data_IF_973442530394
#
_entry.id   IF_973442530394
#
_cell.length_a   1.000
_cell.length_b   1.000
_cell.length_c   1.000
_cell.angle_alpha   90.00
_cell.angle_beta   90.00
_cell.angle_gamma   90.00
#
_symmetry.space_group_name_H-M   'P 1'
#
loop_
_entity.id
_entity.type
_entity.pdbx_description
1 polymer ?
#
# COMPACT_ATOMS: atom_id res chain seq x y z
N UNK A 1 15.32 -33.19 -5.56
CA UNK A 1 15.31 -31.86 -4.52
C UNK A 1 15.14 -32.53 -2.82
N UNK A 2 16.19 -32.34 -2.15
CA UNK A 2 16.64 -32.66 -1.20
C UNK A 2 15.51 -32.57 -0.17
N UNK A 3 13.97 -33.64 -0.16
CA UNK A 3 13.23 -33.53 0.55
C UNK A 3 13.24 -32.88 2.27
N UNK A 4 14.32 -32.53 2.98
CA UNK A 4 14.51 -32.46 3.85
C UNK A 4 15.27 -31.17 4.31
N UNK A 5 15.26 -30.33 3.52
CA UNK A 5 15.60 -29.30 3.55
C UNK A 5 14.55 -28.29 4.19
N UNK A 6 14.64 -27.36 5.27
CA UNK A 6 13.57 -26.10 5.75
C UNK A 6 14.66 -24.84 5.33
N UNK A 7 13.78 -24.29 4.65
CA UNK A 7 14.49 -23.19 4.25
C UNK A 7 13.72 -21.75 5.35
N UNK A 8 14.84 -21.03 5.87
CA UNK A 8 14.48 -19.72 6.77
C UNK A 8 14.35 -18.62 5.58
N UNK A 9 13.24 -18.04 6.37
CA UNK A 9 13.05 -16.80 5.80
C UNK A 9 12.82 -15.75 6.88
N UNK A 10 13.19 -14.56 7.20
CA UNK A 10 13.03 -13.19 8.27
C UNK A 10 12.20 -12.53 7.38
N UNK A 11 11.41 -12.00 8.01
CA UNK A 11 10.27 -11.12 7.46
C UNK A 11 10.20 -9.94 8.34
N UNK A 12 11.07 -8.51 7.89
CA UNK A 12 10.73 -7.35 8.42
C UNK A 12 9.71 -6.13 8.06
N UNK A 13 9.12 -5.98 8.79
CA UNK A 13 8.15 -4.58 8.43
C UNK A 13 7.94 -3.99 9.76
N UNK A 14 7.69 -2.34 9.04
CA UNK A 14 7.49 -0.68 10.35
C UNK A 14 6.17 -1.32 10.75
N UNK A 15 5.82 -1.50 11.84
CA UNK A 15 4.20 -1.16 12.01
C UNK A 15 3.03 -2.46 11.61
N UNK A 16 1.86 -2.82 12.34
CA UNK A 16 1.42 -3.76 11.80
C UNK A 16 0.09 -3.41 11.69
N UNK A 17 -0.28 -2.96 10.44
CA UNK A 17 -1.78 -2.64 9.77
C UNK A 17 -2.03 -3.84 9.00
N UNK A 18 -3.60 -4.07 8.75
CA UNK A 18 -4.25 -4.20 8.25
C UNK A 18 -3.96 -5.24 6.51
N UNK A 19 -3.58 -3.75 5.96
CA UNK A 19 -2.53 -4.22 4.78
C UNK A 19 -1.64 -4.96 4.92
N UNK A 20 -0.79 -4.56 5.97
CA UNK A 20 1.01 -5.11 5.50
C UNK A 20 0.43 -6.87 5.92
N UNK A 21 -0.60 -7.26 6.68
CA UNK A 21 -0.98 -8.57 7.10
C UNK A 21 -1.83 -9.22 5.76
N UNK A 22 -2.60 -8.52 5.21
CA UNK A 22 -2.91 -9.18 3.81
C UNK A 22 -1.69 -8.76 2.70
N UNK A 23 -1.08 -8.19 2.52
CA UNK A 23 0.17 -8.99 1.67
C UNK A 23 1.31 -9.85 2.66
N UNK A 24 1.24 -10.10 3.61
CA UNK A 24 1.94 -11.45 4.24
C UNK A 24 1.29 -12.60 3.92
N UNK A 25 0.00 -12.23 3.96
CA UNK A 25 -0.98 -13.70 3.73
C UNK A 25 -0.56 -13.88 2.46
N UNK A 26 -0.91 -12.91 1.00
CA UNK A 26 -0.59 -13.02 0.20
C UNK A 26 0.47 -13.83 -0.42
N UNK A 27 1.77 -13.63 0.28
CA UNK A 27 3.28 -14.05 -0.06
C UNK A 27 3.17 -15.39 0.35
N UNK A 28 2.84 -15.68 1.88
CA UNK A 28 2.43 -16.99 2.44
C UNK A 28 1.79 -18.16 1.54
N UNK A 29 0.74 -17.72 0.70
CA UNK A 29 -0.02 -18.16 -0.18
C UNK A 29 0.08 -18.89 -1.65
N UNK A 30 1.19 -17.76 -1.56
CA UNK A 30 2.11 -18.13 -2.94
C UNK A 30 3.08 -19.16 -2.99
N UNK A 31 3.50 -18.89 -1.83
CA UNK A 31 4.68 -19.99 -1.43
C UNK A 31 3.86 -21.15 -1.24
N UNK A 32 2.91 -21.71 -0.18
CA UNK A 32 2.21 -22.26 -0.02
C UNK A 32 2.05 -23.24 -1.57
N UNK A 33 1.86 -22.12 -2.27
CA UNK A 33 0.92 -23.10 -3.72
C UNK A 33 2.41 -23.69 -4.70
N UNK A 34 3.33 -23.19 -4.06
CA UNK A 34 4.54 -23.25 -4.80
C UNK A 34 5.58 -24.93 -3.79
N UNK A 35 4.15 -25.36 -2.46
CA UNK A 35 4.74 -26.08 -1.91
C UNK A 35 6.05 -26.31 -0.74
N UNK A 36 6.27 -24.56 -0.49
CA UNK A 36 6.75 -24.16 0.30
C UNK A 36 5.95 -23.77 1.70
N UNK A 37 5.36 -24.96 2.62
CA UNK A 37 4.63 -24.39 3.47
C UNK A 37 5.79 -24.30 5.41
N UNK A 38 5.18 -23.33 5.99
CA UNK A 38 5.73 -23.26 6.91
C UNK A 38 5.30 -23.91 7.99
N UNK A 39 6.30 -24.42 8.84
CA UNK A 39 6.15 -25.56 9.47
C UNK A 39 6.21 -27.04 9.00
N UNK A 40 6.87 -26.88 7.71
CA UNK A 40 7.27 -28.44 7.14
C UNK A 40 8.67 -28.21 6.52
N UNK A 41 8.75 -27.20 5.62
CA UNK A 41 9.63 -27.29 4.65
C UNK A 41 10.22 -25.49 4.57
N UNK A 42 9.37 -24.65 5.30
CA UNK A 42 9.75 -23.14 5.20
C UNK A 42 9.63 -22.98 7.40
N UNK A 43 10.82 -22.24 7.57
CA UNK A 43 10.69 -21.63 8.56
C UNK A 43 10.76 -19.69 8.58
N UNK A 44 9.48 -19.23 9.24
CA UNK A 44 9.22 -18.22 9.33
C UNK A 44 9.68 -17.24 10.24
N UNK A 45 10.48 -16.33 10.84
CA UNK A 45 10.81 -15.61 11.64
C UNK A 45 10.09 -13.69 11.29
N UNK A 46 9.11 -13.28 11.71
CA UNK A 46 8.72 -12.24 11.90
C UNK A 46 9.07 -11.31 12.92
N UNK A 47 9.72 -10.36 12.23
CA UNK A 47 10.19 -8.85 13.25
C UNK A 47 9.09 -7.79 12.57
N UNK A 48 8.54 -7.44 13.80
CA UNK A 48 7.54 -5.68 13.70
C UNK A 48 8.39 -4.73 14.82
N UNK A 49 8.60 -3.74 13.50
CA UNK A 49 9.43 -2.47 14.41
C UNK A 49 7.54 -1.89 14.71
N UNK A 50 7.93 -1.32 15.82
CA UNK A 50 6.62 -0.72 16.06
C UNK A 50 6.91 0.66 15.96
N UNK A 51 6.01 1.77 15.83
CA UNK A 51 6.20 3.18 15.37
C UNK A 51 5.43 3.40 17.48
N UNK A 52 6.76 3.86 17.49
CA UNK A 52 6.14 4.80 18.97
C UNK A 52 5.35 5.94 18.98
N UNK A 53 3.98 6.55 18.75
CA UNK A 53 3.54 7.33 17.98
C UNK A 53 3.54 8.57 19.26
N UNK A 54 3.38 7.91 20.25
CA UNK A 54 3.60 9.37 21.49
C UNK A 54 4.99 10.29 21.20
N UNK A 55 5.96 9.80 20.87
CA UNK A 55 6.60 10.56 20.71
C UNK A 55 7.02 11.18 19.33
N UNK A 56 5.88 11.67 18.43
CA UNK A 56 6.34 11.72 16.95
C UNK A 56 6.93 13.23 16.75
N UNK A 57 7.79 13.17 16.02
CA UNK A 57 8.72 13.54 14.66
C UNK A 57 10.14 13.11 14.22
N UNK A 58 11.01 14.21 14.29
CA UNK A 58 12.08 13.86 13.41
C UNK A 58 13.38 13.13 14.16
N UNK A 59 13.27 12.79 15.64
CA UNK A 59 13.33 12.16 16.71
C UNK A 59 12.86 10.40 16.81
N UNK A 60 11.40 10.38 16.18
CA UNK A 60 11.04 9.32 16.40
C UNK A 60 11.05 8.48 14.33
N UNK A 61 11.88 9.28 13.71
CA UNK A 61 12.16 8.77 12.89
C UNK A 61 13.56 8.11 12.77
N UNK A 62 14.39 8.55 13.49
CA UNK A 62 15.60 8.39 13.73
C UNK A 62 15.76 7.39 14.46
N UNK A 63 14.60 7.13 15.53
CA UNK A 63 14.35 5.97 16.26
C UNK A 63 14.14 4.74 15.61
N UNK A 64 13.29 4.63 14.39
CA UNK A 64 12.71 3.88 13.74
C UNK A 64 14.02 3.22 12.45
N UNK A 65 14.93 4.61 12.19
CA UNK A 65 15.99 4.18 11.27
C UNK A 65 16.88 3.18 11.93
N UNK A 66 17.14 3.61 13.36
CA UNK A 66 18.29 2.81 14.19
C UNK A 66 17.31 1.35 14.28
N UNK A 67 16.24 1.53 14.71
CA UNK A 67 15.65 -0.33 14.81
C UNK A 67 15.83 -0.62 13.95
N UNK A 68 15.38 -0.59 12.65
CA UNK A 68 15.43 -1.24 11.33
C UNK A 68 16.65 -1.12 11.04
N UNK A 69 17.97 -0.86 10.98
CA UNK A 69 19.63 -1.17 10.94
C UNK A 69 19.56 -2.28 11.88
N UNK A 70 19.50 -2.22 13.82
CA UNK A 70 19.83 -2.88 14.15
C UNK A 70 19.07 -4.70 14.04
N UNK A 71 17.71 -4.57 13.88
CA UNK A 71 17.25 -5.76 13.04
C UNK A 71 17.42 -6.40 11.77
N UNK A 72 18.10 -5.59 10.75
CA UNK A 72 18.88 -5.83 9.78
C UNK A 72 20.21 -6.19 9.99
N UNK A 73 20.43 -6.10 11.29
CA UNK A 73 22.33 -6.56 11.42
C UNK A 73 21.98 -7.96 12.18
N UNK A 74 21.12 -8.21 13.02
CA UNK A 74 20.26 -9.67 13.42
C UNK A 74 19.82 -10.72 12.12
N UNK A 75 19.22 -9.90 11.25
CA UNK A 75 19.18 -11.08 9.95
C UNK A 75 19.89 -11.45 9.38
N UNK A 76 21.40 -10.61 9.01
CA UNK A 76 22.53 -11.07 8.55
C UNK A 76 23.17 -11.91 9.28
N UNK A 77 23.09 -11.74 10.65
CA UNK A 77 23.73 -12.90 11.68
C UNK A 77 22.83 -14.30 11.67
N UNK A 78 21.74 -14.05 11.63
CA UNK A 78 20.88 -15.39 11.26
C UNK A 78 21.13 -15.90 10.00
N UNK A 79 21.65 -15.49 8.94
CA UNK A 79 22.03 -16.35 7.02
C UNK A 79 20.06 -16.55 6.90
N UNK A 80 19.34 -15.75 6.72
CA UNK A 80 18.58 -16.51 6.11
C UNK A 80 18.54 -17.04 4.76
N UNK A 81 17.75 -18.06 4.23
CA UNK A 81 17.71 -18.46 3.01
C UNK A 81 17.20 -17.25 1.68
N UNK A 82 16.40 -16.40 2.73
CA UNK A 82 15.74 -14.97 1.85
C UNK A 82 15.12 -13.77 3.33
N UNK A 83 14.98 -12.68 2.84
CA UNK A 83 14.31 -11.43 3.55
C UNK A 83 13.57 -11.07 2.94
N UNK A 84 11.95 -10.89 3.57
CA UNK A 84 10.99 -10.34 2.88
C UNK A 84 11.08 -9.05 3.78
N UNK A 85 10.84 -7.75 2.91
CA UNK A 85 10.90 -6.74 3.33
C UNK A 85 9.03 -6.51 3.17
N UNK A 86 8.46 -5.59 4.06
CA UNK A 86 6.99 -5.23 3.88
C UNK A 86 7.16 -3.56 4.48
N UNK A 87 6.62 -3.07 3.21
CA UNK A 87 6.58 -1.18 3.18
C UNK A 87 8.09 -0.78 3.07
N UNK A 88 7.70 0.80 1.87
CA UNK A 88 9.04 1.27 1.80
C UNK A 88 10.08 1.76 3.06
N UNK A 89 9.97 1.72 3.84
CA UNK A 89 11.17 2.18 5.00
C UNK A 89 11.95 0.69 5.32
N UNK A 90 11.00 -0.43 5.66
CA UNK A 90 11.61 -1.26 5.93
C UNK A 90 12.86 -2.49 4.71
N UNK A 91 12.10 -1.72 3.55
CA UNK A 91 12.73 -2.15 2.23
C UNK A 91 14.41 -1.02 2.20
N UNK A 92 13.79 -0.16 2.16
CA UNK A 92 14.85 1.53 1.96
C UNK A 92 15.82 1.03 2.78
N UNK A 93 16.01 0.46 4.20
CA UNK A 93 16.78 1.02 5.38
C UNK A 93 17.79 -0.47 5.47
N UNK A 94 16.97 -1.37 5.62
CA UNK A 94 16.82 -3.04 5.34
C UNK A 94 18.11 -3.46 4.29
N UNK A 95 17.87 -2.74 2.61
CA UNK A 95 18.38 -3.37 1.44
C UNK A 95 19.78 -3.67 1.58
N UNK A 96 20.55 -2.52 1.78
CA UNK A 96 22.22 -2.15 1.34
C UNK A 96 22.74 -3.23 2.07
N UNK A 97 22.57 -3.34 3.37
CA UNK A 97 22.66 -4.39 4.42
C UNK A 97 22.78 -6.17 4.08
N UNK A 98 21.52 -6.14 3.07
CA UNK A 98 21.30 -7.53 2.59
C UNK A 98 22.03 -7.98 1.54
N UNK A 99 22.01 -6.41 0.88
CA UNK A 99 22.90 -6.74 -0.46
C UNK A 99 24.38 -7.26 -0.30
N UNK A 100 25.22 -6.47 0.91
CA UNK A 100 26.82 -6.71 1.04
C UNK A 100 26.65 -8.34 1.70
N UNK A 101 26.05 -8.84 2.77
CA UNK A 101 25.80 -9.86 3.38
C UNK A 101 25.57 -11.10 2.12
N UNK A 102 25.04 -10.92 1.16
CA UNK A 102 24.62 -11.59 -0.02
C UNK A 102 23.15 -12.30 0.46
N UNK A 103 22.10 -11.73 0.70
CA UNK A 103 21.42 -12.42 1.42
C UNK A 103 20.20 -11.92 0.01
N UNK A 104 19.85 -12.48 -0.14
CA UNK A 104 18.43 -12.53 -1.17
C UNK A 104 16.96 -11.39 -0.42
N UNK A 105 17.04 -10.37 -0.93
CA UNK A 105 15.88 -9.60 -0.64
C UNK A 105 14.45 -9.29 -1.44
N UNK A 106 13.54 -9.72 -0.87
CA UNK A 106 12.44 -9.93 -1.64
C UNK A 106 10.80 -8.90 -1.05
N UNK A 107 10.90 -8.03 -1.28
CA UNK A 107 9.66 -6.77 -0.80
C UNK A 107 8.56 -7.18 -1.85
N UNK A 108 7.68 -6.30 -1.00
CA UNK A 108 6.16 -6.19 -0.79
C UNK A 108 5.58 -4.52 0.19
N UNK A 109 4.46 -4.36 -0.92
CA UNK A 109 3.61 -3.25 -0.25
C UNK A 109 4.34 -1.59 -0.35
N UNK A 110 5.36 -1.96 -1.11
CA UNK A 110 6.16 -0.51 -1.75
C UNK A 110 5.42 0.34 -2.73
N UNK A 111 5.10 1.55 -2.22
CA UNK A 111 4.34 2.35 -3.25
C UNK A 111 4.87 2.56 -4.59
N UNK A 112 6.63 3.51 -4.23
CA UNK A 112 7.22 3.41 -5.94
C UNK A 112 8.81 2.93 -5.37
N UNK A 113 8.82 1.62 -6.07
CA UNK A 113 10.29 1.37 -6.10
C UNK A 113 11.38 2.21 -5.73
N UNK A 114 11.65 3.50 -6.35
CA UNK A 114 12.57 3.77 -6.68
C UNK A 114 12.91 4.76 -5.01
N UNK A 115 11.71 5.19 -4.42
CA UNK A 115 11.82 5.75 -3.39
C UNK A 115 12.46 4.56 -1.98
N UNK A 116 12.61 3.35 -2.61
CA UNK A 116 13.04 2.19 -2.04
C UNK A 116 14.62 1.70 -2.30
N UNK A 117 15.23 2.98 -3.17
CA UNK A 117 16.42 2.72 -3.34
C UNK A 117 16.57 1.53 -4.71
N UNK A 118 15.47 1.80 -5.42
CA UNK A 118 15.66 0.55 -6.62
C UNK A 118 16.00 1.18 -8.01
N UNK A 119 16.56 0.99 -9.06
CA UNK A 119 16.76 1.81 -10.30
C UNK A 119 15.61 1.99 -10.96
N UNK A 120 14.33 1.39 -10.92
CA UNK A 120 13.35 1.72 -11.31
C UNK A 120 12.32 1.03 -10.87
N UNK A 121 10.87 1.52 -11.82
CA UNK A 121 9.54 0.73 -11.55
C UNK A 121 9.86 -1.11 -11.64
N UNK A 122 10.66 -1.59 -12.85
CA UNK A 122 10.87 -2.92 -13.06
C UNK A 122 11.99 -3.37 -12.56
N UNK A 123 13.08 -2.72 -12.36
CA UNK A 123 14.57 -3.08 -12.02
C UNK A 123 14.92 -2.85 -10.43
N UNK A 124 15.00 -3.71 -9.57
CA UNK A 124 15.34 -3.44 -7.87
C UNK A 124 16.63 -3.36 -8.04
N UNK A 125 17.48 -3.69 -9.33
CA UNK A 125 18.84 -3.58 -9.04
C UNK A 125 19.72 -5.36 -7.95
N UNK A 126 20.82 -4.46 -7.84
CA UNK A 126 21.28 -5.92 -7.23
C UNK A 126 20.91 -6.55 -5.79
N UNK A 127 20.82 -8.10 -5.98
CA UNK A 127 20.06 -8.28 -4.40
C UNK A 127 18.79 -8.87 -4.30
N UNK A 128 17.96 -7.66 -5.17
CA UNK A 128 17.01 -7.31 -4.32
C UNK A 128 15.82 -7.72 -5.73
N UNK A 129 14.69 -8.18 -5.70
CA UNK A 129 13.35 -8.21 -6.45
C UNK A 129 12.05 -7.88 -5.55
N UNK A 130 10.91 -8.08 -5.88
CA UNK A 130 9.71 -7.95 -4.97
C UNK A 130 8.43 -7.61 -5.61
N UNK A 131 7.87 -7.38 -5.12
CA UNK A 131 6.32 -6.43 -5.36
C UNK A 131 6.12 -4.77 -5.22
N UNK A 132 5.74 -4.24 -6.12
CA UNK A 132 5.42 -2.43 -5.58
C UNK A 132 3.66 -2.59 -5.90
N UNK A 133 3.25 -1.41 -5.25
CA UNK A 133 1.58 -0.92 -5.04
C UNK A 133 1.53 -0.11 -6.15
N UNK A 134 2.59 0.59 -7.06
CA UNK A 134 2.42 1.68 -8.01
C UNK A 134 1.26 0.91 -8.72
N UNK A 135 0.39 2.50 -9.10
CA UNK A 135 -0.86 1.98 -9.88
C UNK A 135 -0.23 3.43 -10.48
N UNK A 136 -1.00 3.58 -12.16
CA UNK A 136 -1.21 5.24 -12.65
C UNK A 136 -2.04 5.85 -11.73
N UNK A 137 -1.62 7.05 -11.61
CA UNK A 137 -2.43 8.20 -10.72
C UNK A 137 -3.84 8.53 -11.50
N UNK A 138 -3.08 8.92 -13.10
CA UNK A 138 -4.18 9.30 -13.92
C UNK A 138 -5.37 8.55 -14.34
N UNK A 139 -4.78 7.22 -14.27
CA UNK A 139 -6.28 6.18 -14.50
C UNK A 139 -7.21 5.90 -13.72
N UNK A 140 -6.37 6.03 -11.98
CA UNK A 140 -7.28 6.20 -10.42
C UNK A 140 -8.12 7.60 -10.72
N UNK A 141 -6.99 8.64 -10.97
CA UNK A 141 -8.18 9.63 -10.91
C UNK A 141 -9.13 10.03 -12.34
N UNK A 142 -8.92 9.41 -13.48
CA UNK A 142 -9.98 9.27 -14.33
C UNK A 142 -10.91 8.66 -14.19
N UNK A 143 -10.73 7.24 -13.52
CA UNK A 143 -12.06 6.94 -12.93
C UNK A 143 -12.71 7.64 -11.53
N UNK A 144 -11.98 8.26 -10.81
CA UNK A 144 -13.17 9.33 -9.88
C UNK A 144 -14.04 10.30 -11.03
N UNK A 145 -13.12 10.87 -12.04
CA UNK A 145 -13.83 11.45 -12.66
C UNK A 145 -15.51 10.67 -13.54
N UNK A 146 -15.15 9.81 -13.91
CA UNK A 146 -16.02 8.64 -14.16
C UNK A 146 -16.92 8.97 -13.29
N UNK A 147 -17.20 8.25 -12.32
CA UNK A 147 -18.17 8.25 -11.33
C UNK A 147 -18.43 9.66 -10.68
N UNK A 148 -17.69 10.50 -10.37
CA UNK A 148 -17.99 11.92 -9.90
C UNK A 148 -17.63 12.92 -10.85
N UNK A 149 -18.51 13.08 -12.42
CA UNK A 149 -18.38 14.14 -13.22
C UNK A 149 -18.11 15.72 -12.92
N UNK A 150 -18.91 15.62 -11.66
CA UNK A 150 -19.08 17.02 -11.37
C UNK A 150 -18.09 17.59 -10.50
N UNK A 151 -17.33 16.47 -9.63
CA UNK A 151 -16.26 17.12 -9.03
C UNK A 151 -14.82 17.79 -9.56
N UNK A 152 -14.73 18.96 -9.04
CA UNK A 152 -13.63 19.91 -9.57
C UNK A 152 -12.59 19.95 -8.53
N UNK A 153 -12.76 19.98 -7.17
CA UNK A 153 -11.64 20.24 -6.08
C UNK A 153 -11.89 19.00 -5.34
N UNK A 154 -10.76 18.44 -5.04
CA UNK A 154 -10.30 17.26 -3.89
C UNK A 154 -9.68 17.88 -2.89
N UNK A 155 -10.20 17.51 -1.73
CA UNK A 155 -9.29 17.69 -0.55
C UNK A 155 -8.41 16.17 -0.10
N UNK A 156 -7.65 16.69 0.51
CA UNK A 156 -6.87 15.15 0.85
C UNK A 156 -6.05 15.31 1.97
N UNK A 157 -6.04 15.01 2.82
CA UNK A 157 -5.20 14.87 4.43
C UNK A 157 -4.04 14.11 4.33
N UNK A 158 -2.87 14.27 4.62
CA UNK A 158 -2.01 13.41 4.42
C UNK A 158 -0.79 13.50 5.72
N UNK A 159 -0.02 12.26 6.30
CA UNK A 159 0.88 12.80 7.22
C UNK A 159 2.57 12.78 6.87
N UNK A 160 3.70 13.01 6.92
CA UNK A 160 4.30 13.32 6.87
C UNK A 160 5.65 11.55 6.21
N UNK A 161 4.83 10.67 6.28
CA UNK A 161 4.63 9.55 5.81
C UNK A 161 5.09 9.39 3.86
N UNK A 162 6.32 9.19 3.30
CA UNK A 162 6.69 9.50 2.07
C UNK A 162 6.19 8.60 0.89
N UNK A 163 4.89 7.69 1.45
CA UNK A 163 4.08 7.66 0.71
C UNK A 163 2.93 8.15 0.35
N UNK A 164 2.47 8.82 1.23
CA UNK A 164 1.10 10.03 1.54
C UNK A 164 1.55 11.07 0.46
N UNK A 165 3.40 11.94 0.91
CA UNK A 165 3.63 12.90 0.50
C UNK A 165 3.71 12.67 -1.33
N UNK A 166 4.47 11.39 -1.83
CA UNK A 166 4.48 11.28 -2.93
C UNK A 166 2.91 11.05 -3.97
N UNK A 167 2.16 10.30 -2.84
CA UNK A 167 1.09 10.29 -3.54
C UNK A 167 -0.16 11.61 -3.83
N UNK A 168 0.39 12.15 -2.67
CA UNK A 168 -0.38 13.61 -3.17
C UNK A 168 0.25 14.84 -4.38
N UNK A 169 1.11 14.48 -4.12
CA UNK A 169 2.14 15.33 -5.08
C UNK A 169 1.95 14.49 -6.89
N UNK A 170 1.85 13.57 -7.07
CA UNK A 170 0.66 12.75 -8.07
C UNK A 170 -0.01 13.11 -8.06
N UNK A 171 -0.98 13.40 -7.05
CA UNK A 171 -2.68 13.41 -7.53
C UNK A 171 -3.03 15.11 -8.07
N UNK A 172 -2.36 16.04 -7.49
CA UNK A 172 -1.83 17.34 -7.69
C UNK A 172 -1.19 16.97 -9.12
N UNK A 173 -0.21 16.77 -9.70
CA UNK A 173 0.16 17.26 -11.00
C UNK A 173 -0.53 16.37 -12.10
N UNK A 174 -1.17 15.19 -11.72
CA UNK A 174 -2.08 14.28 -12.66
C UNK A 174 -3.29 14.77 -12.15
N UNK A 175 -4.36 15.32 -11.62
CA UNK A 175 -5.25 15.88 -11.81
C UNK A 175 -5.02 17.20 -12.63
N UNK A 176 -4.42 18.19 -12.33
CA UNK A 176 -4.21 19.59 -13.35
C UNK A 176 -5.04 18.84 -14.56
N UNK A 177 -4.43 18.49 -15.22
CA UNK A 177 -4.90 17.79 -16.72
C UNK A 177 -6.18 17.41 -17.00
N UNK A 178 -6.54 16.72 -16.01
CA UNK A 178 -8.29 16.53 -15.56
C UNK A 178 -9.32 17.36 -15.08
N UNK A 179 -8.79 19.01 -14.90
CA UNK A 179 -9.75 19.59 -14.43
C UNK A 179 -9.72 19.71 -12.97
N UNK A 180 -9.07 18.65 -12.46
CA UNK A 180 -9.14 18.61 -10.93
C UNK A 180 -8.26 19.46 -9.98
N UNK A 181 -8.54 20.36 -9.12
CA UNK A 181 -7.99 21.08 -8.09
C UNK A 181 -7.67 20.28 -6.59
N UNK A 182 -5.99 19.75 -6.62
CA UNK A 182 -5.76 19.07 -5.32
C UNK A 182 -5.75 19.92 -4.12
N UNK A 183 -6.21 19.84 -3.25
CA UNK A 183 -6.16 20.83 -1.84
C UNK A 183 -5.98 19.85 -0.60
N UNK A 184 -4.60 20.13 -0.39
CA UNK A 184 -3.72 19.00 1.08
C UNK A 184 -3.56 19.89 1.76
N UNK A 185 -3.75 19.32 3.01
CA UNK A 185 -3.32 19.23 4.02
C UNK A 185 -2.35 18.22 5.11
N UNK A 186 -1.68 18.80 5.61
CA UNK A 186 -0.32 18.11 6.38
C UNK A 186 -1.54 18.09 7.75
N UNK A 187 -0.63 16.57 8.43
CA UNK A 187 -1.11 16.46 9.85
C UNK A 187 -0.25 15.52 10.65
N UNK A 188 -0.02 15.93 11.65
CA UNK A 188 0.93 14.87 12.24
C UNK A 188 0.05 13.84 13.03
N UNK A 189 1.21 12.76 12.86
CA UNK A 189 0.63 11.12 12.60
C UNK A 189 -0.22 10.78 14.11
N UNK A 190 0.06 11.95 15.27
CA UNK A 190 -1.04 11.78 16.38
C UNK A 190 -1.75 12.99 16.40
N UNK A 191 -2.23 13.52 15.43
CA UNK A 191 -3.24 14.70 15.14
C UNK A 191 -4.98 13.72 14.92
N UNK A 192 -5.45 14.41 15.03
CA UNK A 192 -6.94 14.14 14.98
C UNK A 192 -7.16 14.67 13.57
N UNK A 193 -7.89 14.30 12.25
CA UNK A 193 -7.93 14.62 11.03
C UNK A 193 -8.99 15.54 11.49
N UNK A 194 -10.03 15.78 12.13
CA UNK A 194 -10.98 16.66 12.12
C UNK A 194 -11.03 17.91 11.84
N UNK A 195 -10.12 18.06 12.67
CA UNK A 195 -9.57 20.19 12.19
C UNK A 195 -9.24 20.63 10.30
N UNK A 196 -8.49 19.51 9.58
CA UNK A 196 -8.01 19.33 8.33
C UNK A 196 -9.34 19.20 7.39
N UNK A 197 -10.49 18.41 8.15
CA UNK A 197 -11.54 18.41 7.19
C UNK A 197 -12.38 19.26 6.95
N UNK A 198 -12.86 20.13 7.93
CA UNK A 198 -13.44 21.26 8.41
C UNK A 198 -12.55 22.65 7.66
N UNK A 199 -11.61 22.37 7.36
CA UNK A 199 -10.66 23.54 6.92
C UNK A 199 -11.56 23.04 5.69
N UNK A 200 -10.91 22.11 5.26
CA UNK A 200 -10.95 21.69 3.29
C UNK A 200 -12.79 21.85 3.46
N UNK A 201 -13.13 21.68 3.64
CA UNK A 201 -14.64 21.68 3.72
C UNK A 201 -15.35 23.09 3.63
N UNK A 202 -14.83 23.58 4.40
CA UNK A 202 -14.97 25.50 4.38
C UNK A 202 -14.21 26.27 3.09
N UNK A 203 -13.49 25.75 2.59
CA UNK A 203 -12.65 26.08 1.59
C UNK A 203 -13.18 25.27 0.41
N UNK A 204 -14.71 24.86 0.30
CA UNK A 204 -15.17 24.19 -0.60
C UNK A 204 -14.36 23.28 -1.46
N UNK A 205 -14.00 22.08 -1.04
CA UNK A 205 -13.93 20.82 -1.37
C UNK A 205 -15.06 20.10 -1.55
N UNK A 206 -15.24 19.53 -3.01
CA UNK A 206 -15.90 19.06 -3.44
C UNK A 206 -16.06 17.19 -3.12
N UNK A 207 -15.02 17.01 -2.80
CA UNK A 207 -14.55 15.51 -2.60
C UNK A 207 -13.23 15.72 -1.38
N UNK A 208 -13.69 14.31 -0.87
CA UNK A 208 -12.25 13.85 -0.13
C UNK A 208 -11.80 12.74 -0.79
N UNK A 209 -10.17 12.49 -0.87
CA UNK A 209 -9.94 11.53 -1.65
C UNK A 209 -8.73 10.85 -0.36
N UNK A 210 -8.22 10.07 -0.18
CA UNK A 210 -7.86 9.00 0.80
C UNK A 210 -6.43 9.04 0.07
N UNK A 211 -5.03 8.89 0.49
CA UNK A 211 -4.10 8.65 -0.02
C UNK A 211 -3.10 7.29 0.28
N UNK A 212 -2.22 6.89 0.05
CA UNK A 212 -2.22 6.02 0.61
C UNK A 212 -0.61 6.38 1.52
N UNK A 213 -1.39 6.63 2.58
CA UNK A 213 -0.60 6.81 3.60
C UNK A 213 -1.19 6.16 5.46
N UNK A 214 0.20 5.55 5.72
CA UNK A 214 0.07 4.96 6.97
C UNK A 214 -0.81 5.83 8.33
N UNK A 215 -1.28 7.09 8.18
CA UNK A 215 -1.96 7.45 8.88
C UNK A 215 -3.50 7.28 9.45
N UNK A 216 -3.99 6.49 8.02
CA UNK A 216 -5.45 6.15 7.72
C UNK A 216 -5.59 4.72 8.47
N UNK A 217 -4.35 4.54 8.90
CA UNK A 217 -4.26 2.77 9.34
C UNK A 217 -4.06 2.63 10.91
N UNK A 218 -3.27 3.96 11.25
CA UNK A 218 -3.01 4.29 12.71
C UNK A 218 -4.06 4.49 13.80
N UNK A 219 -4.05 4.00 14.91
CA UNK A 219 -5.12 4.32 16.05
C UNK A 219 -6.45 3.66 15.59
N UNK A 220 -6.39 2.16 15.27
CA UNK A 220 -7.38 1.48 15.08
C UNK A 220 -8.04 1.93 13.84
N UNK A 221 -7.44 2.73 12.93
CA UNK A 221 -8.49 3.30 11.69
C UNK A 221 -8.87 4.88 12.35
N UNK A 222 -8.71 5.08 13.23
CA UNK A 222 -9.45 6.06 13.69
C UNK A 222 -9.56 7.78 12.54
N UNK A 223 -8.86 7.80 12.00
CA UNK A 223 -8.61 9.18 10.71
C UNK A 223 -9.54 8.88 9.78
N UNK A 224 -9.73 7.50 9.27
CA UNK A 224 -10.30 7.03 8.50
C UNK A 224 -12.08 7.27 9.04
N UNK A 225 -12.02 6.64 9.70
CA UNK A 225 -13.98 6.18 10.44
C UNK A 225 -14.17 8.00 10.71
N UNK A 226 -13.20 8.99 10.96
CA UNK A 226 -13.52 10.11 11.39
C UNK A 226 -13.58 11.01 10.32
N UNK A 227 -13.30 10.30 8.76
CA UNK A 227 -13.41 10.47 7.84
C UNK A 227 -14.35 10.33 6.85
N UNK A 228 -14.56 9.21 6.80
CA UNK A 228 -15.96 8.43 6.15
C UNK A 228 -17.10 9.27 7.51
N UNK A 229 -17.39 9.37 8.21
CA UNK A 229 -18.56 10.05 9.07
C UNK A 229 -18.78 11.35 8.53
N UNK A 230 -17.75 12.28 8.57
CA UNK A 230 -17.90 13.47 8.60
C UNK A 230 -18.12 13.57 6.81
N UNK A 231 -17.62 12.76 5.87
CA UNK A 231 -18.36 12.66 4.61
C UNK A 231 -19.95 12.48 4.48
N UNK A 232 -20.41 11.20 5.61
CA UNK A 232 -21.83 10.88 5.54
C UNK A 232 -22.35 12.21 5.97
N UNK A 233 -22.05 12.58 7.37
CA UNK A 233 -22.72 13.79 8.14
C UNK A 233 -23.02 14.96 6.59
N UNK A 234 -21.79 15.22 5.85
CA UNK A 234 -21.50 16.05 5.43
C UNK A 234 -21.75 16.18 3.73
N UNK A 235 -22.71 14.72 3.36
CA UNK A 235 -23.07 14.46 2.02
C UNK A 235 -21.59 14.97 0.85
N UNK A 236 -20.47 14.64 0.91
CA UNK A 236 -19.37 15.19 0.50
C UNK A 236 -18.96 13.30 -0.14
N UNK A 237 -18.66 13.13 -1.24
CA UNK A 237 -18.09 12.16 -1.80
C UNK A 237 -16.92 11.62 -1.12
N UNK A 238 -16.76 10.51 -0.39
CA UNK A 238 -15.11 9.93 0.24
C UNK A 238 -14.87 9.27 -0.45
N UNK A 239 -13.59 9.10 -1.42
CA UNK A 239 -12.49 7.64 -2.34
C UNK A 239 -11.33 7.33 -1.48
N UNK A 240 -10.95 6.44 -2.08
CA UNK A 240 -9.43 6.13 -1.67
C UNK A 240 -9.12 5.82 -2.83
N UNK A 241 -7.20 6.11 -3.07
CA UNK A 241 -6.16 6.54 -3.97
C UNK A 241 -5.84 5.21 -3.80
N UNK A 242 -5.98 4.29 -2.61
CA UNK A 242 -4.99 2.95 -1.99
C UNK A 242 -5.92 1.81 -1.55
N UNK A 243 -5.97 0.71 -1.97
CA UNK A 243 -6.58 -0.34 -0.70
C UNK A 243 -6.98 0.02 0.50
N UNK A 244 -6.94 0.81 1.14
CA UNK A 244 -7.11 1.20 2.61
C UNK A 244 -8.66 1.30 2.99
N UNK A 245 -8.82 0.35 3.98
CA UNK A 245 -10.26 0.70 4.68
C UNK A 245 -10.89 2.25 4.96
N UNK A 246 -11.87 2.72 4.63
CA UNK A 246 -12.30 3.66 5.09
C UNK A 246 -13.97 3.71 5.26
N UNK A 247 -14.27 3.65 6.17
CA UNK A 247 -15.82 3.12 6.46
C UNK A 247 -16.47 4.42 5.75
N UNK A 248 -17.75 4.12 4.81
CA UNK A 248 -17.89 5.40 4.60
C UNK A 248 -17.34 5.85 2.86
N UNK A 249 -15.97 5.27 2.28
CA UNK A 249 -15.81 5.49 1.36
C UNK A 249 -16.90 5.10 0.21
N UNK A 250 -17.04 6.02 -0.52
CA UNK A 250 -17.92 4.89 -2.18
C UNK A 250 -16.94 4.08 -3.24
N UNK A 251 -15.57 5.01 -3.37
CA UNK A 251 -15.31 4.28 -4.62
C UNK A 251 -13.55 4.00 -3.89
N UNK A 252 -12.88 2.92 -4.14
CA UNK A 252 -11.86 2.69 -3.70
C UNK A 252 -10.87 2.29 -4.86
N UNK A 253 -9.95 3.15 -5.16
CA UNK A 253 -8.94 2.34 -6.53
C UNK A 253 -7.71 2.57 -5.81
N UNK A 254 -6.87 0.89 -6.05
CA UNK A 254 -5.88 0.55 -6.06
C UNK A 254 -5.17 -0.92 -6.35
N UNK A 255 -4.22 -0.79 -5.53
CA UNK A 255 -3.64 -2.19 -5.86
C UNK A 255 -3.68 -3.30 -4.62
N UNK A 256 -4.37 -4.40 -4.81
CA UNK A 256 -4.56 -4.87 -3.85
C UNK A 256 -3.40 -5.79 -3.16
N UNK A 257 -3.70 -5.63 -1.39
CA UNK A 257 -2.23 -6.05 -1.00
C UNK A 257 -1.88 -7.67 -0.75
N UNK A 258 -2.97 -8.07 -0.97
CA UNK A 258 -2.56 -9.63 -0.86
C UNK A 258 -2.89 -9.91 -2.48
N UNK A 259 -2.77 -9.21 -3.43
CA UNK A 259 -2.62 -9.79 -4.83
C UNK A 259 -1.07 -9.45 -4.76
N UNK A 260 -0.62 -8.28 -4.51
CA UNK A 260 0.66 -7.63 -4.43
C UNK A 260 1.74 -8.28 -3.72
N UNK A 261 1.42 -8.71 -2.77
CA UNK A 261 1.72 -9.45 -1.53
C UNK A 261 2.36 -11.21 -2.51
N UNK A 262 1.29 -11.38 -3.12
CA UNK A 262 1.14 -13.01 -3.74
C UNK A 262 2.27 -13.02 -5.10
N UNK A 263 2.33 -11.56 -5.79
CA UNK A 263 3.51 -11.58 -6.81
C UNK A 263 4.85 -11.40 -6.13
N UNK A 264 5.20 -11.27 -4.81
CA UNK A 264 6.35 -10.84 -4.17
C UNK A 264 6.86 -12.58 -3.48
N UNK A 265 5.32 -13.42 -3.48
CA UNK A 265 5.87 -14.89 -3.23
C UNK A 265 5.94 -15.62 -3.64
N UNK A 266 5.77 -15.61 -5.37
CA UNK A 266 5.78 -15.84 -6.93
C UNK A 266 7.38 -15.66 -7.16
N UNK A 267 8.13 -14.75 -6.87
CA UNK A 267 9.21 -14.17 -6.90
C UNK A 267 10.58 -14.97 -6.02
N UNK A 268 9.93 -14.90 -4.66
CA UNK A 268 10.33 -15.63 -3.41
C UNK A 268 10.58 -17.38 -4.19
N UNK A 269 9.80 -17.82 -4.32
CA UNK A 269 9.45 -19.03 -4.53
C UNK A 269 10.42 -19.78 -5.45
N UNK A 270 10.52 -18.74 -7.10
CA UNK A 270 11.84 -18.10 -7.94
C UNK A 270 13.18 -18.43 -7.31
N UNK A 271 13.38 -17.66 -6.06
CA UNK A 271 14.60 -17.78 -5.57
C UNK A 271 14.99 -19.08 -4.56
N UNK A 272 13.69 -19.37 -3.69
CA UNK A 272 14.26 -20.63 -2.40
C UNK A 272 14.03 -21.57 -3.52
N UNK A 273 13.21 -22.30 -4.54
CA UNK A 273 13.13 -23.40 -5.18
C UNK A 273 14.26 -23.16 -6.30
N UNK A 274 14.09 -22.71 -7.38
CA UNK A 274 15.18 -22.33 -8.38
C UNK A 274 16.41 -22.08 -8.36
N UNK A 275 16.75 -21.41 -6.61
CA UNK A 275 18.40 -20.66 -6.85
C UNK A 275 18.56 -19.70 -7.94
N UNK A 276 17.28 -19.24 -8.70
CA UNK A 276 16.95 -17.75 -9.41
C UNK A 276 17.65 -16.90 -8.84
N UNK A 277 18.65 -15.99 -9.18
CA UNK A 277 18.97 -14.69 -8.60
C UNK A 277 18.39 -14.00 -8.59
N UNK A 278 18.03 -13.46 -7.31
CA UNK A 278 17.52 -11.91 -7.37
C UNK A 278 17.58 -10.56 -8.89
N UNK A 279 18.47 -10.92 -8.90
CA UNK A 279 18.95 -9.78 -10.15
C UNK A 279 18.22 -9.61 -11.60
N UNK A 280 18.09 -11.06 -11.89
CA UNK A 280 17.23 -11.04 -13.24
C UNK A 280 15.84 -11.26 -12.63
N UNK A 281 15.11 -11.08 -12.02
CA UNK A 281 13.80 -10.95 -11.76
C UNK A 281 13.44 -9.21 -10.92
N UNK A 282 12.47 -9.27 -12.75
CA UNK A 282 11.54 -8.07 -12.45
C UNK A 282 11.12 -7.98 -11.00
N UNK A 283 11.00 -6.94 -10.56
CA UNK A 283 9.76 -6.36 -9.71
C UNK A 283 7.95 -6.40 -10.77
N UNK A 284 6.91 -7.40 -9.72
CA UNK A 284 6.23 -7.63 -10.00
C UNK A 284 5.15 -6.53 -9.65
N UNK A 285 3.64 -5.92 -10.34
CA UNK A 285 3.00 -5.36 -9.93
C UNK A 285 1.87 -5.57 -10.25
N UNK A 286 0.56 -5.20 -10.03
CA UNK A 286 -0.71 -5.22 -10.92
C UNK A 286 -0.73 -4.86 -11.68
N UNK A 287 -1.02 -4.86 -12.87
CA UNK A 287 -1.60 -4.21 -14.01
C UNK A 287 -2.38 -3.33 -14.32
N UNK A 288 -3.70 -3.36 -13.04
CA UNK A 288 -5.19 -3.07 -13.67
C UNK A 288 -5.06 -2.84 -11.80
N UNK A 289 -5.37 -1.51 -11.87
CA UNK A 289 -6.26 -1.71 -10.27
C UNK A 289 -7.25 -2.06 -9.40
N UNK A 290 -7.63 -2.83 -8.75
CA UNK A 290 -8.69 -3.05 -8.38
C UNK A 290 -9.59 -1.92 -7.84
N UNK A 291 -10.55 -1.93 -8.26
CA UNK A 291 -12.10 -0.68 -8.18
C UNK A 291 -12.59 -1.26 -7.43
N UNK A 292 -13.43 -0.95 -6.14
CA UNK A 292 -14.54 -1.51 -5.41
C UNK A 292 -15.34 -0.24 -5.23
N UNK A 293 -16.70 -0.46 -5.36
CA UNK A 293 -17.31 0.73 -5.09
C UNK A 293 -18.99 0.32 -3.73
N UNK A 294 -19.17 1.25 -3.44
CA UNK A 294 -20.22 0.92 -2.59
C UNK A 294 -21.44 1.73 -2.97
N UNK A 295 -22.01 0.48 -3.32
CA UNK A 295 -24.01 1.05 -3.85
C UNK A 295 -24.42 1.82 -3.09
N UNK A 296 -24.23 1.65 -1.98
CA UNK A 296 -25.44 2.42 -0.49
C UNK A 296 -24.77 3.53 -0.74
N UNK A 297 -23.76 3.54 -0.57
CA UNK A 297 -22.87 5.48 -0.93
C UNK A 297 -23.19 6.13 -2.09
N UNK A 298 -22.87 5.46 -3.24
CA UNK A 298 -23.70 5.78 -4.55
C UNK A 298 -25.27 6.41 -4.29
N UNK A 299 -26.27 5.73 -3.70
CA UNK A 299 -27.41 5.48 -3.51
C UNK A 299 -27.53 6.94 -2.87
N UNK A 300 -26.48 7.13 -1.24
CA UNK A 300 -27.11 8.08 -0.49
C UNK A 300 -26.50 9.57 -1.28
N UNK A 301 -25.76 9.29 -2.29
CA UNK A 301 -25.18 10.57 -2.60
C UNK A 301 -26.12 11.01 -3.64
N UNK A 302 -27.05 10.33 -4.41
CA UNK A 302 -28.02 10.33 -5.30
C UNK A 302 -26.87 10.02 -6.43
N UNK A 303 -26.27 9.30 -6.86
CA UNK A 303 -25.31 8.75 -8.22
C UNK A 303 -25.54 7.59 -8.16
N UNK A 304 -25.09 7.32 -9.22
CA UNK A 304 -25.18 5.98 -10.05
C UNK A 304 -24.02 5.56 -10.46
N UNK A 305 -23.45 4.81 -11.45
CA UNK A 305 -22.23 4.06 -12.13
C UNK A 305 -22.75 4.56 -13.38
N UNK A 306 -22.02 5.26 -14.17
CA UNK A 306 -22.06 5.42 -15.58
C UNK A 306 -22.15 3.99 -16.59
N UNK A 307 -23.01 3.82 -17.42
CA UNK A 307 -23.56 2.92 -18.07
C UNK A 307 -22.32 1.61 -18.39
N UNK A 308 -21.27 2.06 -18.98
CA UNK A 308 -20.14 1.82 -19.58
C UNK A 308 -19.51 0.94 -18.01
N UNK A 309 -18.93 1.31 -17.45
CA UNK A 309 -18.72 0.62 -15.34
C UNK A 309 -19.53 -0.46 -15.06
N UNK A 310 -20.88 -0.09 -15.22
CA UNK A 310 -22.16 -0.85 -14.54
C UNK A 310 -22.11 -2.15 -15.61
N UNK A 311 -21.83 -1.73 -16.70
CA UNK A 311 -21.81 -3.18 -17.30
C UNK A 311 -20.68 -4.16 -17.12
N UNK A 312 -19.85 -3.49 -16.26
CA UNK A 312 -18.75 -4.52 -15.93
C UNK A 312 -18.41 -4.61 -14.32
N UNK A 313 -19.60 -4.30 -13.73
CA UNK A 313 -19.61 -4.72 -12.15
C UNK A 313 -19.56 -6.60 -12.10
N UNK A 314 -19.25 -6.76 -10.88
CA UNK A 314 -19.51 -8.08 -10.19
C UNK A 314 -19.69 -7.84 -8.78
N UNK A 315 -20.28 -8.85 -7.85
CA UNK A 315 -20.85 -8.30 -6.41
C UNK A 315 -19.19 -9.28 -6.06
N UNK A 316 -19.08 -8.08 -4.99
CA UNK A 316 -17.55 -8.60 -4.01
C UNK A 316 -17.86 -8.46 -2.98
N UNK A 317 -16.99 -8.95 -1.76
CA UNK A 317 -16.95 -9.21 -0.36
C UNK A 317 -17.65 -8.05 0.09
N UNK A 318 -18.63 -8.20 1.40
CA UNK A 318 -19.75 -7.04 2.06
C UNK A 318 -20.30 -6.13 1.58
N UNK A 319 -20.85 -6.79 0.22
CA UNK A 319 -21.75 -6.33 -0.26
C UNK A 319 -21.52 -4.76 -1.43
N UNK A 320 -20.06 -4.48 -1.58
CA UNK A 320 -19.52 -3.92 -2.49
C UNK A 320 -19.33 -4.47 -3.96
N UNK A 321 -19.28 -3.81 -4.78
CA UNK A 321 -19.53 -4.04 -6.25
C UNK A 321 -17.98 -3.52 -6.96
N UNK A 322 -17.33 -4.79 -7.24
CA UNK A 322 -16.01 -4.67 -8.07
C UNK A 322 -16.02 -4.70 -9.46
N UNK A 323 -14.92 -3.19 -10.14
CA UNK A 323 -15.58 -3.05 -11.70
C UNK A 323 -14.13 -3.77 -11.94
N UNK A 324 -13.85 -4.27 -13.42
CA UNK A 324 -13.34 -4.82 -13.81
C UNK A 324 -13.26 -3.83 -15.19
N UNK A 325 -11.84 -3.49 -15.38
CA UNK A 325 -11.49 -2.46 -16.27
C UNK A 325 -10.72 -3.23 -17.21
N UNK A 326 -10.88 -2.44 -18.30
CA UNK A 326 -10.30 -3.29 -19.71
C UNK A 326 -8.91 -2.51 -19.81
N UNK A 327 -8.08 -3.33 -20.04
CA UNK A 327 -6.77 -3.27 -20.46
C UNK A 327 -6.38 -2.39 -21.84
#
# INVERSE_FOLDING_TARGET
MDDTRVFKVEVLQVTDIEPYRDALNGFLKSLQSSGLVDGKNLSLHKTTIDFDVENGGFWSKLGVLMRIRHEAARIVEAKPDLVLTIGTPATKYARGMMTEARIPLVFTAVANPEDAGCVSLVDAGEGATGSTLYTDMTTSLRLVKDVFPHVRRIGMVHSDDENGVANVAAATAMGKPLGLDVNARLVNKNEHIAPKLKELHAAGVDMFAVPLDVYYGLHRYEAAMDLGDFGIENKVPVVTLAMVRVPGAALYVGADFGQVGQLAGVQAAKILKRRTKPDVLPILRQETPTVLVDPARLEALKLSLPPALAARKSEAANGFWQIELTK
#
